data_IF_135018262715
#
_entry.id   IF_135018262715
#
_cell.length_a   1.000
_cell.length_b   1.000
_cell.length_c   1.000
_cell.angle_alpha   90.00
_cell.angle_beta   90.00
_cell.angle_gamma   90.00
#
_symmetry.space_group_name_H-M   'P 1'
#
loop_
_entity.id
_entity.type
_entity.pdbx_description
1 polymer ?
#
# COMPACT_ATOMS: atom_id res chain seq x y z
N UNK A 1 11.20 4.79 -24.19
CA UNK A 1 10.00 5.16 -23.61
C UNK A 1 9.51 3.84 -22.52
N UNK A 2 9.96 3.58 -21.39
CA UNK A 2 9.73 2.85 -20.25
C UNK A 2 8.33 3.79 -19.68
N UNK A 3 7.43 2.68 -19.79
CA UNK A 3 6.63 2.95 -18.66
C UNK A 3 7.13 3.17 -17.45
N UNK A 4 7.40 4.55 -16.45
CA UNK A 4 7.31 4.23 -14.86
C UNK A 4 6.91 3.61 -14.44
N UNK A 5 6.56 2.64 -14.10
CA UNK A 5 5.89 1.58 -12.78
C UNK A 5 5.89 3.01 -11.82
N UNK A 6 4.63 3.35 -10.98
CA UNK A 6 5.27 4.38 -10.04
C UNK A 6 5.61 3.52 -9.09
N UNK A 7 6.63 4.29 -7.89
CA UNK A 7 7.40 3.70 -7.47
C UNK A 7 6.66 3.21 -6.40
N UNK A 8 6.63 1.81 -6.12
CA UNK A 8 5.41 1.17 -5.19
C UNK A 8 5.19 1.82 -3.82
N UNK A 9 6.18 2.69 -3.19
CA UNK A 9 5.92 3.44 -2.45
C UNK A 9 5.13 5.03 -2.91
N UNK A 10 5.30 5.32 -3.63
CA UNK A 10 4.75 6.31 -3.88
C UNK A 10 3.05 5.87 -4.05
N UNK A 11 3.10 4.69 -4.90
CA UNK A 11 1.67 4.15 -5.39
C UNK A 11 0.81 3.55 -3.22
N UNK A 12 1.77 3.52 -2.77
CA UNK A 12 1.01 3.40 -1.33
C UNK A 12 0.75 4.39 -0.21
N UNK A 13 1.85 5.24 -0.89
CA UNK A 13 1.38 6.86 -0.75
C UNK A 13 -0.08 7.38 -1.11
N UNK A 14 -0.33 6.94 -2.09
CA UNK A 14 -1.57 7.71 -2.72
C UNK A 14 -2.54 6.61 -2.17
N UNK A 15 -2.58 5.78 -1.95
CA UNK A 15 -3.48 4.68 -1.15
C UNK A 15 -3.50 5.47 0.37
N UNK A 16 -2.80 5.39 1.30
CA UNK A 16 -2.84 6.45 2.38
C UNK A 16 -3.37 7.44 2.26
N UNK A 17 -3.29 8.50 1.29
CA UNK A 17 -4.32 9.57 0.69
C UNK A 17 -5.53 9.67 0.51
N UNK A 18 -5.76 8.56 -0.28
CA UNK A 18 -7.37 8.31 -0.16
C UNK A 18 -8.36 7.60 0.92
N UNK A 19 -7.21 7.08 1.84
CA UNK A 19 -8.19 6.49 3.33
C UNK A 19 -8.35 7.77 4.20
N UNK A 20 -7.22 8.73 4.06
CA UNK A 20 -7.30 10.22 5.15
C UNK A 20 -8.53 10.98 4.45
N UNK A 21 -8.88 11.00 2.69
CA UNK A 21 -9.82 12.19 2.26
C UNK A 21 -11.35 10.94 2.49
N UNK A 22 -11.23 9.13 2.67
CA UNK A 22 -12.06 9.12 3.31
C UNK A 22 -12.80 9.73 4.94
N UNK A 23 -11.37 9.31 5.63
CA UNK A 23 -11.90 9.51 6.87
C UNK A 23 -12.18 11.54 7.39
N UNK A 24 -11.48 12.63 6.46
CA UNK A 24 -12.29 13.41 6.83
C UNK A 24 -13.64 13.85 6.58
N UNK A 25 -13.72 12.97 4.94
CA UNK A 25 -15.16 13.05 4.50
C UNK A 25 -16.53 12.76 5.98
N UNK A 26 -15.43 11.04 6.26
CA UNK A 26 -16.68 11.38 7.33
C UNK A 26 -17.15 12.40 8.63
N UNK A 27 -15.66 12.51 9.03
CA UNK A 27 -15.48 13.36 10.24
C UNK A 27 -15.96 14.57 10.15
N UNK A 28 -16.26 15.38 8.74
CA UNK A 28 -17.38 15.98 8.49
C UNK A 28 -18.86 15.87 8.16
N UNK A 29 -19.10 14.88 7.98
CA UNK A 29 -20.82 14.25 7.87
C UNK A 29 -21.28 14.27 9.28
N UNK A 30 -20.27 13.78 10.09
CA UNK A 30 -20.50 13.13 11.59
C UNK A 30 -20.33 14.28 12.98
N UNK A 31 -19.86 15.11 12.12
CA UNK A 31 -19.85 16.52 13.20
C UNK A 31 -18.27 16.18 14.05
N UNK A 32 -17.43 14.95 13.67
CA UNK A 32 -16.04 15.00 14.38
C UNK A 32 -14.81 15.99 13.73
N UNK A 33 -15.58 16.84 13.37
CA UNK A 33 -14.39 18.15 12.89
C UNK A 33 -13.43 18.62 13.88
N UNK A 34 -12.06 18.27 13.70
CA UNK A 34 -10.75 18.63 14.25
C UNK A 34 -9.37 18.95 13.95
N UNK A 35 -8.87 19.84 14.10
CA UNK A 35 -8.06 20.17 13.75
C UNK A 35 -6.40 18.92 13.98
N UNK A 36 -6.60 17.95 13.56
CA UNK A 36 -5.71 16.55 13.69
C UNK A 36 -5.57 16.45 12.40
N UNK A 37 -5.97 16.19 10.91
CA UNK A 37 -5.88 16.17 9.83
C UNK A 37 -4.81 17.59 9.22
N UNK A 38 -3.93 16.91 8.66
CA UNK A 38 -3.05 18.13 8.32
C UNK A 38 -2.51 17.72 6.83
N UNK A 39 -3.88 18.68 6.09
CA UNK A 39 -3.41 19.24 5.07
C UNK A 39 -1.96 18.34 3.84
N UNK A 40 -1.03 18.61 4.54
CA UNK A 40 0.05 18.60 3.92
C UNK A 40 0.69 17.70 4.34
N UNK A 41 0.13 16.21 5.11
CA UNK A 41 0.99 14.94 5.33
C UNK A 41 -0.15 14.09 5.82
N UNK A 42 0.09 13.11 5.72
CA UNK A 42 -0.08 11.74 5.87
C UNK A 42 -0.16 10.74 7.69
N UNK A 43 0.28 12.01 8.36
CA UNK A 43 0.87 12.03 10.01
C UNK A 43 -0.81 12.20 10.42
N UNK A 44 -1.51 10.98 11.01
CA UNK A 44 -2.80 11.19 11.79
C UNK A 44 -2.51 11.38 13.25
N UNK A 45 -2.76 11.25 14.30
CA UNK A 45 -3.14 11.15 15.63
C UNK A 45 -3.53 9.84 16.00
N UNK A 46 -2.68 9.19 16.67
CA UNK A 46 -3.23 7.76 16.79
C UNK A 46 -4.80 7.34 17.44
N UNK A 47 -4.90 8.57 18.26
CA UNK A 47 -6.53 8.19 18.88
C UNK A 47 -7.50 8.81 17.89
N UNK A 48 -6.97 9.75 17.00
CA UNK A 48 -8.18 10.34 16.01
C UNK A 48 -8.00 8.94 14.68
N UNK A 49 -7.38 8.70 14.41
CA UNK A 49 -7.02 7.59 13.30
C UNK A 49 -7.64 6.34 13.81
N UNK A 50 -7.91 6.26 15.39
CA UNK A 50 -8.79 5.10 15.70
C UNK A 50 -9.89 5.22 16.07
N UNK A 51 -10.59 6.38 16.67
CA UNK A 51 -11.62 6.68 16.40
C UNK A 51 -12.38 6.95 15.01
N UNK A 52 -11.97 7.76 14.20
CA UNK A 52 -12.48 7.60 12.96
C UNK A 52 -12.32 6.69 12.32
N UNK A 53 -11.33 6.08 12.30
CA UNK A 53 -11.10 4.84 10.90
C UNK A 53 -12.00 3.67 12.03
N UNK A 54 -12.26 3.91 12.85
CA UNK A 54 -12.96 2.80 13.70
C UNK A 54 -14.80 3.07 13.33
N UNK A 55 -14.57 4.48 13.62
CA UNK A 55 -16.47 4.81 12.85
C UNK A 55 -16.20 4.31 11.52
N UNK A 56 -14.98 4.58 10.57
CA UNK A 56 -15.76 4.18 9.09
C UNK A 56 -15.80 2.89 8.85
N UNK A 57 -15.59 2.00 9.42
CA UNK A 57 -15.70 0.35 9.63
C UNK A 57 -16.41 0.05 9.99
N UNK A 58 -17.26 0.26 11.60
CA UNK A 58 -18.33 0.43 11.59
C UNK A 58 -19.54 0.24 10.67
N UNK A 59 -19.44 1.76 10.16
CA UNK A 59 -20.52 2.23 8.99
C UNK A 59 -20.52 1.17 7.60
N UNK A 60 -18.93 0.64 6.90
CA UNK A 60 -19.19 -0.09 6.13
C UNK A 60 -19.42 -1.42 6.51
N UNK A 61 -19.67 -1.88 7.70
CA UNK A 61 -19.75 -3.35 8.06
C UNK A 61 -21.54 -3.34 8.59
N UNK A 62 -21.93 -2.27 9.11
CA UNK A 62 -23.50 -2.07 8.86
C UNK A 62 -24.05 -2.14 7.35
N UNK A 63 -23.28 -1.90 6.24
CA UNK A 63 -23.62 -1.76 4.93
C UNK A 63 -23.17 -3.12 4.26
N UNK A 64 -22.09 -3.55 4.75
CA UNK A 64 -21.78 -5.28 4.64
C UNK A 64 -23.63 -6.27 4.98
N UNK A 65 -23.61 -5.87 6.28
CA UNK A 65 -24.57 -6.57 6.69
C UNK A 65 -26.22 -6.01 5.92
N UNK A 66 -26.50 -5.35 5.50
CA UNK A 66 -27.71 -4.82 4.22
C UNK A 66 -27.33 -5.54 3.12
N UNK A 67 -25.98 -6.18 2.68
CA UNK A 67 -25.67 -6.66 1.63
C UNK A 67 -25.48 -8.10 1.62
N UNK A 68 -25.72 -8.32 2.76
CA UNK A 68 -25.56 -10.13 3.06
C UNK A 68 -23.39 -10.45 2.60
N UNK A 69 -23.10 -9.36 2.88
CA UNK A 69 -21.48 -9.25 3.35
C UNK A 69 -20.97 -9.80 4.55
N UNK A 70 -20.31 -11.10 4.64
CA UNK A 70 -19.28 -10.91 6.13
C UNK A 70 -18.71 -9.92 5.86
N UNK A 71 -19.06 -8.99 7.31
CA UNK A 71 -17.38 -8.37 7.94
C UNK A 71 -16.31 -8.55 7.37
N UNK A 72 -16.28 -9.81 7.96
CA UNK A 72 -14.89 -10.52 8.10
C UNK A 72 -13.91 -10.71 6.93
N UNK A 73 -14.95 -11.09 6.05
CA UNK A 73 -14.50 -11.34 4.35
C UNK A 73 -14.28 -9.72 4.16
N UNK A 74 -14.74 -8.58 3.97
CA UNK A 74 -13.89 -7.20 3.81
C UNK A 74 -12.85 -6.84 4.68
N UNK A 75 -12.65 -7.25 5.42
CA UNK A 75 -11.36 -6.89 6.20
C UNK A 75 -10.39 -8.18 6.06
N UNK A 76 -10.41 -9.39 5.97
CA UNK A 76 -9.63 -10.50 5.42
C UNK A 76 -9.28 -9.51 3.67
N UNK A 77 -9.75 -9.14 3.23
CA UNK A 77 -9.59 -8.65 1.54
C UNK A 77 -8.62 -7.60 1.63
N UNK A 78 -8.93 -6.54 2.63
CA UNK A 78 -8.35 -5.44 2.56
C UNK A 78 -6.80 -5.71 2.98
N UNK A 79 -6.79 -6.58 4.33
CA UNK A 79 -5.49 -7.10 5.31
C UNK A 79 -4.57 -7.63 3.65
N UNK A 80 -5.32 -9.01 3.01
CA UNK A 80 -4.50 -9.48 1.82
C UNK A 80 -3.76 -8.44 0.81
N UNK A 81 -4.40 -7.65 0.30
CA UNK A 81 -3.83 -6.62 -0.48
C UNK A 81 -3.15 -5.22 0.02
N UNK A 82 -3.22 -4.90 1.22
CA UNK A 82 -2.76 -4.14 1.81
C UNK A 82 -1.13 -4.70 1.61
N UNK A 83 -0.75 -6.29 2.60
CA UNK A 83 -0.14 -7.13 2.66
C UNK A 83 0.78 -7.40 1.07
N UNK A 84 0.38 -7.37 0.42
CA UNK A 84 0.88 -7.51 -1.19
C UNK A 84 1.36 -6.28 -1.57
N UNK A 85 0.72 -5.65 -1.70
CA UNK A 85 1.20 -4.24 -1.91
C UNK A 85 2.79 -3.71 -0.96
N UNK A 86 2.48 -3.82 -0.04
CA UNK A 86 3.59 -3.32 0.97
C UNK A 86 4.99 -4.67 0.70
N UNK A 87 4.54 -5.65 0.26
CA UNK A 87 6.05 -6.52 -0.45
C UNK A 87 6.21 -5.81 -1.49
N UNK A 88 5.72 -4.55 -2.61
CA UNK A 88 6.15 -4.68 -3.58
C UNK A 88 6.97 -3.08 -3.25
N UNK A 89 7.04 -2.80 -2.09
CA UNK A 89 8.02 -1.56 -1.85
C UNK A 89 9.76 -2.46 -1.44
N UNK A 90 9.18 -3.26 -1.11
CA UNK A 90 10.96 -3.94 -1.01
C UNK A 90 11.70 -3.91 -2.31
N UNK A 91 13.10 -3.53 -2.31
CA UNK A 91 13.99 -3.46 -3.77
C UNK A 91 14.26 -4.63 -3.97
N UNK A 92 14.32 -5.09 -5.37
CA UNK A 92 14.31 -6.42 -5.51
C UNK A 92 15.82 -6.39 -5.83
N UNK A 93 16.33 -7.25 -4.84
CA UNK A 93 17.96 -7.53 -4.82
C UNK A 93 17.94 -8.44 -6.03
N UNK A 94 18.52 -7.43 -7.63
CA UNK A 94 19.04 -8.33 -8.46
C UNK A 94 20.20 -9.33 -8.07
N UNK A 95 20.46 -9.76 -7.45
CA UNK A 95 21.20 -11.03 -7.33
C UNK A 95 22.07 -11.31 -8.62
N UNK A 96 22.75 -10.52 -8.81
CA UNK A 96 24.00 -10.56 -10.22
C UNK A 96 24.19 -11.70 -10.18
N UNK A 97 24.18 -12.33 -11.29
CA UNK A 97 24.62 -13.67 -11.94
C UNK A 97 26.04 -13.40 -12.11
N UNK A 98 26.62 -14.01 -11.75
CA UNK A 98 28.40 -14.09 -12.03
C UNK A 98 28.50 -14.15 -13.31
N UNK A 99 29.03 -13.17 -14.19
CA UNK A 99 29.37 -13.11 -15.61
C UNK A 99 30.74 -14.37 -16.02
N UNK A 100 30.11 -15.15 -16.63
CA UNK A 100 30.55 -15.83 -17.58
C UNK A 100 32.31 -16.16 -17.39
N UNK A 101 32.96 -17.09 -16.61
CA UNK A 101 34.30 -16.86 -16.62
C UNK A 101 34.78 -17.03 -18.21
N UNK A 102 34.94 -16.32 -18.90
CA UNK A 102 35.71 -16.59 -19.86
C UNK A 102 36.84 -18.24 -20.38
N UNK A 103 36.35 -19.02 -20.92
CA UNK A 103 37.21 -20.31 -20.81
C UNK A 103 38.53 -19.63 -21.91
N UNK A 104 39.90 -19.61 -21.72
CA UNK A 104 40.63 -19.23 -22.77
C UNK A 104 40.82 -20.38 -23.99
N UNK A 105 40.56 -19.68 -24.66
CA UNK A 105 40.44 -20.33 -26.12
C UNK A 105 42.23 -20.66 -26.42
N UNK A 106 42.04 -22.17 -27.13
CA UNK A 106 43.08 -22.72 -27.34
C UNK A 106 44.47 -22.16 -28.16
N UNK A 107 45.62 -22.24 -27.66
CA UNK A 107 46.76 -22.31 -28.44
C UNK A 107 47.28 -23.29 -29.57
N UNK A 108 46.54 -22.99 -30.82
CA UNK A 108 47.14 -23.23 -31.97
C UNK A 108 49.02 -23.30 -32.04
N UNK A 109 49.44 -24.47 -32.12
CA UNK A 109 50.87 -24.72 -32.65
C UNK A 109 50.54 -25.29 -33.86
N UNK A 110 51.10 -23.95 -34.93
CA UNK A 110 51.83 -24.48 -35.92
C UNK A 110 53.02 -25.15 -35.83
N UNK A 111 53.09 -26.61 -37.14
CA UNK A 111 54.07 -26.67 -37.74
C UNK A 111 54.44 -27.50 -38.80
#
# INVERSE_FOLDING_TARGET
>A
MGICDEDAAEANRSRARWALIAMEAMGRETGQHGSAYSPEGLMVREEVLREVAGDLMANLFHLCRLNGVAPAAVVAAGAMHFLAEVAEEQPVVELGMPADQETPRGQSRSS
#
